data_IF_177365724428
#
_entry.id   IF_177365724428
#
_cell.length_a   1.000
_cell.length_b   1.000
_cell.length_c   1.000
_cell.angle_alpha   90.00
_cell.angle_beta   90.00
_cell.angle_gamma   90.00
#
_symmetry.space_group_name_H-M   'P 1'
#
loop_
_entity.id
_entity.type
_entity.pdbx_description
1 polymer ?
#
# COMPACT_ATOMS: atom_id res chain seq x y z
N UNK A 1 -1.69 -35.24 51.78
CA UNK A 1 -1.49 -34.80 52.21
C UNK A 1 -3.00 -33.74 52.67
N UNK A 2 -3.51 -32.65 53.88
CA UNK A 2 -4.76 -32.36 54.37
C UNK A 2 -4.92 -31.48 53.24
N UNK A 3 -6.16 -30.78 53.57
CA UNK A 3 -6.49 -29.92 52.96
C UNK A 3 -6.22 -28.58 53.44
N UNK A 4 -5.68 -28.39 54.71
CA UNK A 4 -5.04 -27.01 55.23
C UNK A 4 -3.69 -26.82 53.77
N UNK A 5 -2.81 -27.63 54.00
CA UNK A 5 -1.90 -27.76 53.18
C UNK A 5 -1.98 -27.26 52.09
N UNK A 6 -2.57 -28.27 51.48
CA UNK A 6 -3.61 -27.82 49.92
C UNK A 6 -3.50 -26.45 49.21
N UNK A 7 -5.16 -26.28 50.50
CA UNK A 7 -5.28 -24.39 50.21
C UNK A 7 -3.96 -23.44 50.14
N UNK A 8 -3.72 -23.95 51.27
CA UNK A 8 -2.36 -23.19 51.67
C UNK A 8 -1.19 -23.07 50.41
N UNK A 9 -0.47 -24.03 49.66
CA UNK A 9 -0.05 -24.44 48.98
C UNK A 9 -0.76 -23.45 47.20
N UNK A 10 -2.03 -23.70 47.33
CA UNK A 10 -3.14 -23.25 45.93
C UNK A 10 -3.06 -21.37 46.68
N UNK A 11 -3.24 -21.40 47.62
CA UNK A 11 -3.33 -19.66 48.08
C UNK A 11 -1.45 -19.15 47.22
N UNK A 12 -0.27 -19.50 47.64
CA UNK A 12 0.57 -19.40 47.51
C UNK A 12 1.05 -19.27 46.04
N UNK A 13 0.37 -20.00 45.20
CA UNK A 13 0.52 -20.12 43.66
C UNK A 13 -0.37 -19.21 43.17
N UNK A 14 -1.68 -18.61 43.48
CA UNK A 14 -2.29 -17.84 42.91
C UNK A 14 -2.50 -15.93 43.50
N UNK A 15 -1.32 -15.99 44.48
CA UNK A 15 -0.91 -14.71 44.99
C UNK A 15 -0.92 -13.68 44.02
N UNK A 16 -0.44 -14.29 42.57
CA UNK A 16 -0.50 -12.83 41.78
C UNK A 16 -1.27 -12.82 40.49
N UNK A 17 -2.26 -13.00 41.12
CA UNK A 17 -3.98 -13.05 40.32
C UNK A 17 -4.38 -11.29 41.40
N UNK A 18 -5.00 -10.87 40.70
CA UNK A 18 -6.09 -9.71 41.17
C UNK A 18 -6.71 -10.51 42.22
N UNK A 19 -7.20 -9.28 43.71
CA UNK A 19 -7.73 -9.27 44.78
C UNK A 19 -9.09 -10.21 44.96
N UNK A 20 -9.71 -9.62 43.45
CA UNK A 20 -11.09 -10.43 43.61
C UNK A 20 -10.87 -11.68 42.83
N UNK A 21 -10.17 -11.83 42.11
CA UNK A 21 -10.61 -13.45 41.55
C UNK A 21 -9.58 -14.11 42.03
N UNK A 22 -8.97 -13.33 42.73
CA UNK A 22 -8.14 -14.70 43.89
C UNK A 22 -9.36 -15.09 44.93
N UNK A 23 -10.07 -14.12 45.60
CA UNK A 23 -10.83 -14.38 46.62
C UNK A 23 -12.16 -14.86 46.62
N UNK A 24 -12.53 -15.13 45.18
CA UNK A 24 -13.49 -15.85 44.65
C UNK A 24 -13.17 -17.53 44.42
N UNK A 25 -11.91 -17.58 43.78
CA UNK A 25 -11.05 -18.73 43.74
C UNK A 25 -11.72 -19.15 45.03
N UNK A 26 -10.53 -18.76 46.24
CA UNK A 26 -10.05 -19.47 47.08
C UNK A 26 -11.58 -19.59 48.03
N UNK A 27 -12.25 -19.13 48.21
CA UNK A 27 -13.71 -18.97 48.33
C UNK A 27 -14.55 -20.79 47.89
N UNK A 28 -14.69 -21.05 46.53
CA UNK A 28 -14.82 -21.81 45.81
C UNK A 28 -13.73 -23.29 46.10
N UNK A 29 -12.84 -23.21 46.31
CA UNK A 29 -11.85 -24.46 46.61
C UNK A 29 -12.21 -24.40 48.31
N UNK A 30 -12.45 -23.68 48.72
CA UNK A 30 -12.72 -23.75 50.48
C UNK A 30 -14.28 -24.92 51.16
N UNK A 31 -15.02 -23.76 49.73
CA UNK A 31 -16.71 -24.48 49.95
C UNK A 31 -16.55 -25.81 49.37
N UNK A 32 -15.77 -26.05 48.17
CA UNK A 32 -15.75 -27.87 48.03
C UNK A 32 -15.11 -28.67 48.83
N UNK A 33 -13.79 -28.32 49.02
CA UNK A 33 -13.45 -29.46 50.65
C UNK A 33 -14.20 -28.89 52.06
N UNK A 34 -15.38 -28.29 52.56
CA UNK A 34 -16.27 -28.00 53.40
C UNK A 34 -17.61 -29.43 52.85
N UNK A 35 -17.85 -29.78 51.75
CA UNK A 35 -18.56 -30.18 51.49
C UNK A 35 -18.34 -31.58 51.46
N UNK A 36 -17.15 -31.81 50.65
CA UNK A 36 -16.38 -33.33 51.03
C UNK A 36 -16.21 -34.13 52.90
N UNK A 37 -16.01 -32.93 53.80
CA UNK A 37 -15.97 -33.47 55.00
C UNK A 37 -14.85 -34.14 54.83
N UNK A 38 -14.61 -34.48 56.23
CA UNK A 38 -13.31 -35.16 56.55
C UNK A 38 -12.58 -36.92 56.09
N UNK A 39 -13.72 -37.05 55.57
CA UNK A 39 -14.32 -38.48 55.06
C UNK A 39 -13.82 -38.65 53.14
N UNK A 40 -14.21 -37.57 52.81
CA UNK A 40 -13.90 -37.27 51.61
C UNK A 40 -12.67 -36.51 50.92
N UNK A 41 -11.69 -35.55 52.23
CA UNK A 41 -10.69 -34.86 51.46
C UNK A 41 -9.28 -35.60 50.66
N UNK A 42 -9.10 -36.75 51.05
CA UNK A 42 -8.12 -37.32 50.14
C UNK A 42 -8.78 -37.73 48.89
N UNK A 43 -10.11 -38.24 48.69
CA UNK A 43 -10.28 -38.44 47.13
C UNK A 43 -10.48 -37.49 46.11
N UNK A 44 -10.74 -35.94 47.15
CA UNK A 44 -10.87 -34.21 46.45
C UNK A 44 -9.58 -34.20 45.93
N UNK A 45 -8.35 -34.18 47.03
CA UNK A 45 -7.09 -34.01 46.47
C UNK A 45 -6.75 -34.66 45.43
N UNK A 46 -6.68 -36.19 44.96
CA UNK A 46 -6.43 -36.82 43.83
C UNK A 46 -6.93 -36.59 42.93
N UNK A 47 -8.70 -35.99 42.40
CA UNK A 47 -9.27 -35.23 41.74
C UNK A 47 -9.07 -33.97 40.94
N UNK A 48 -8.41 -33.35 42.29
CA UNK A 48 -8.05 -31.95 42.00
C UNK A 48 -6.76 -31.92 41.14
N UNK A 49 -5.67 -32.86 41.61
CA UNK A 49 -4.48 -33.32 40.82
C UNK A 49 -3.36 -32.04 41.78
N UNK A 50 -2.41 -31.80 41.22
CA UNK A 50 -1.56 -30.97 42.47
C UNK A 50 -1.55 -29.27 42.55
N UNK A 51 -1.53 -28.69 43.90
CA UNK A 51 -2.09 -27.49 43.66
C UNK A 51 -0.84 -26.35 42.85
N UNK A 52 -0.50 -27.26 41.82
CA UNK A 52 0.18 -26.07 41.05
C UNK A 52 -0.22 -26.01 39.75
N UNK A 53 -0.49 -27.64 39.65
CA UNK A 53 -1.40 -27.66 38.07
C UNK A 53 -2.72 -27.44 38.33
N UNK A 54 -3.51 -27.40 39.41
CA UNK A 54 -4.71 -26.61 39.62
C UNK A 54 -4.83 -24.87 39.54
N UNK A 55 -3.79 -24.09 40.11
CA UNK A 55 -3.22 -22.67 39.90
C UNK A 55 -2.61 -22.79 38.57
N UNK A 56 -2.58 -23.52 37.97
CA UNK A 56 -2.01 -23.00 36.64
C UNK A 56 -3.22 -22.88 35.29
N UNK A 57 -4.24 -23.87 35.25
CA UNK A 57 -5.22 -24.42 34.83
C UNK A 57 -6.36 -22.69 35.15
N UNK A 58 -6.76 -22.23 36.30
CA UNK A 58 -7.31 -21.47 36.48
C UNK A 58 -6.39 -20.31 36.37
N UNK A 59 -5.48 -20.04 36.35
CA UNK A 59 -4.35 -18.96 35.96
C UNK A 59 -4.76 -18.34 33.82
N UNK A 60 -4.81 -19.80 33.24
CA UNK A 60 -4.66 -19.87 31.95
C UNK A 60 -6.38 -19.57 31.73
N UNK A 61 -7.21 -19.71 31.99
CA UNK A 61 -8.85 -19.80 31.88
C UNK A 61 -9.48 -18.02 32.14
N UNK A 62 -8.29 -17.66 33.31
CA UNK A 62 -9.16 -16.20 33.70
C UNK A 62 -8.24 -15.46 32.58
N UNK A 63 -6.94 -15.51 31.65
CA UNK A 63 -6.61 -14.97 31.19
C UNK A 63 -7.22 -15.11 29.75
N UNK A 64 -7.85 -16.11 29.29
CA UNK A 64 -8.36 -16.37 27.89
C UNK A 64 -9.41 -15.78 28.01
N UNK A 65 -10.21 -15.47 29.15
CA UNK A 65 -11.20 -14.95 29.48
C UNK A 65 -11.25 -13.16 28.83
N UNK A 66 -10.11 -12.64 29.72
CA UNK A 66 -9.49 -11.64 29.70
C UNK A 66 -9.21 -11.03 28.15
N UNK A 67 -8.52 -11.77 28.01
CA UNK A 67 -7.35 -11.43 26.63
C UNK A 67 -8.84 -11.86 25.47
N UNK A 68 -9.90 -12.54 25.12
CA UNK A 68 -11.04 -12.71 24.57
C UNK A 68 -11.77 -11.65 24.61
N UNK A 69 -11.86 -10.81 25.69
CA UNK A 69 -12.99 -9.80 26.26
C UNK A 69 -11.91 -8.48 25.49
N UNK A 70 -10.97 -8.59 26.20
CA UNK A 70 -9.88 -6.67 25.36
C UNK A 70 -9.76 -7.05 23.99
N UNK A 71 -9.48 -7.71 23.27
CA UNK A 71 -9.08 -8.00 21.71
C UNK A 71 -10.50 -7.43 20.98
N UNK A 72 -11.30 -8.31 21.45
CA UNK A 72 -12.89 -7.71 20.72
C UNK A 72 -13.49 -6.36 20.92
N UNK A 73 -13.02 -6.13 21.81
CA UNK A 73 -13.13 -4.66 22.09
C UNK A 73 -12.28 -3.54 21.89
N UNK A 74 -10.89 -3.62 21.99
CA UNK A 74 -9.47 -2.58 21.05
C UNK A 74 -10.07 -2.58 19.29
N UNK A 75 -9.93 -4.07 18.51
CA UNK A 75 -10.48 -4.18 17.66
C UNK A 75 -11.33 -3.73 16.78
N UNK A 76 -12.69 -3.29 17.30
CA UNK A 76 -14.38 -2.32 17.34
C UNK A 76 -13.89 -1.50 17.03
N UNK A 77 -12.80 -0.81 18.17
CA UNK A 77 -13.06 0.96 18.46
C UNK A 77 -11.83 1.45 17.26
N UNK A 78 -10.87 0.32 17.27
CA UNK A 78 -9.71 0.91 16.20
C UNK A 78 -10.30 0.94 14.39
N UNK A 79 -11.28 0.28 14.32
CA UNK A 79 -12.06 -0.35 13.12
C UNK A 79 -12.99 1.10 12.79
N UNK A 80 -14.02 1.44 13.99
CA UNK A 80 -14.72 2.67 14.05
C UNK A 80 -13.90 4.01 13.62
N UNK A 81 -13.25 4.19 14.47
CA UNK A 81 -12.11 5.71 14.49
C UNK A 81 -11.60 5.62 12.91
N UNK A 82 -11.36 4.32 12.42
CA UNK A 82 -10.69 4.18 10.79
C UNK A 82 -12.11 4.21 10.17
N UNK A 83 -13.11 4.16 10.44
CA UNK A 83 -14.25 3.94 9.36
C UNK A 83 -14.88 5.73 9.44
N UNK A 84 -14.59 6.34 10.86
CA UNK A 84 -15.22 8.05 11.18
C UNK A 84 -13.91 8.96 9.83
N UNK A 85 -12.87 8.13 10.41
CA UNK A 85 -11.86 9.14 9.69
C UNK A 85 -12.25 8.52 7.97
N UNK A 86 -12.11 7.60 7.43
CA UNK A 86 -12.73 7.26 6.25
C UNK A 86 -13.64 7.84 5.47
N UNK A 87 -14.84 8.25 6.51
CA UNK A 87 -16.00 9.05 6.13
C UNK A 87 -15.91 10.69 6.04
N UNK A 88 -15.16 11.01 6.31
CA UNK A 88 -14.76 12.15 6.80
C UNK A 88 -13.55 12.73 5.82
N UNK A 89 -12.87 11.56 5.55
CA UNK A 89 -11.95 11.67 3.82
C UNK A 89 -12.01 11.63 2.83
N UNK A 90 -13.53 10.59 2.68
CA UNK A 90 -14.35 10.34 1.40
C UNK A 90 -14.36 11.44 0.69
N UNK A 91 -14.88 12.64 1.03
CA UNK A 91 -15.13 13.44 0.21
C UNK A 91 -13.98 14.39 -0.35
N UNK A 92 -13.17 14.33 0.34
CA UNK A 92 -11.77 15.26 0.16
C UNK A 92 -10.48 14.16 -0.27
N UNK A 93 -10.70 12.74 -0.34
CA UNK A 93 -9.78 12.08 -0.64
C UNK A 93 -10.23 11.10 -2.52
N UNK A 94 -11.40 11.27 -2.52
CA UNK A 94 -12.16 10.58 -3.53
C UNK A 94 -11.74 11.80 -4.71
N UNK A 95 -11.97 12.65 -4.48
CA UNK A 95 -11.61 14.28 -5.39
C UNK A 95 -10.30 14.32 -5.48
N UNK A 96 -9.27 14.40 -4.45
CA UNK A 96 -8.08 14.37 -4.47
C UNK A 96 -7.27 13.38 -5.24
N UNK A 97 -8.02 11.68 -5.27
CA UNK A 97 -7.14 10.95 -6.09
C UNK A 97 -7.20 11.28 -7.42
N UNK A 98 -8.56 11.58 -7.94
CA UNK A 98 -9.50 11.61 -9.29
C UNK A 98 -8.08 13.01 -9.98
N UNK A 99 -8.34 13.90 -8.93
CA UNK A 99 -6.99 15.27 -9.55
C UNK A 99 -5.65 14.30 -9.88
N UNK A 100 -5.01 14.23 -9.14
CA UNK A 100 -3.68 13.62 -8.99
C UNK A 100 -3.55 12.86 -10.39
N UNK A 101 -4.77 11.89 -10.29
CA UNK A 101 -4.99 11.37 -11.87
C UNK A 101 -5.32 11.95 -12.97
N UNK A 102 -6.12 12.99 -13.02
CA UNK A 102 -6.23 13.32 -14.80
C UNK A 102 -4.86 14.35 -14.36
N UNK A 103 -4.24 15.07 -13.46
CA UNK A 103 -3.02 16.18 -13.41
C UNK A 103 -1.83 14.85 -14.49
N UNK A 104 -1.50 14.05 -13.66
CA UNK A 104 -0.73 13.02 -14.55
C UNK A 104 -1.32 12.41 -16.00
N UNK A 105 -2.41 12.49 -16.02
CA UNK A 105 -2.93 12.07 -17.36
C UNK A 105 -2.77 13.46 -18.33
N UNK A 106 -2.69 14.31 -18.24
CA UNK A 106 -2.68 15.29 -18.91
C UNK A 106 -1.63 15.90 -18.90
N UNK A 107 -0.42 15.55 -18.27
CA UNK A 107 0.83 15.95 -18.26
C UNK A 107 1.72 15.10 -19.18
N UNK A 108 0.89 13.68 -19.19
CA UNK A 108 1.52 12.83 -20.20
C UNK A 108 0.69 12.97 -21.72
N UNK A 109 -0.61 13.51 -21.84
CA UNK A 109 -1.19 13.38 -22.90
C UNK A 109 -0.78 14.96 -23.67
N UNK A 110 0.32 16.11 -22.62
CA UNK A 110 1.02 17.30 -23.14
C UNK A 110 1.89 17.03 -23.41
N UNK A 111 2.76 16.21 -23.01
CA UNK A 111 4.50 15.48 -23.89
C UNK A 111 3.64 15.12 -25.39
N UNK A 112 2.47 13.67 -25.83
CA UNK A 112 2.63 13.20 -26.64
C UNK A 112 2.20 14.23 -27.32
N UNK A 113 0.87 14.73 -27.10
CA UNK A 113 0.98 16.24 -28.23
C UNK A 113 1.82 16.88 -28.25
N UNK A 114 2.85 17.53 -27.96
CA UNK A 114 3.76 18.19 -28.29
C UNK A 114 5.20 17.50 -29.05
N UNK A 115 5.68 16.39 -29.04
CA UNK A 115 5.88 15.50 -29.91
C UNK A 115 5.48 15.12 -30.97
N UNK A 116 3.60 15.45 -30.92
CA UNK A 116 3.41 14.93 -32.48
C UNK A 116 3.19 16.22 -33.58
N UNK A 117 3.38 17.45 -32.30
CA UNK A 117 3.13 18.49 -33.24
C UNK A 117 4.64 18.83 -33.75
N UNK A 118 6.00 18.61 -32.95
CA UNK A 118 7.01 18.38 -33.67
C UNK A 118 7.78 17.76 -34.95
N UNK A 119 6.70 16.16 -34.90
CA UNK A 119 6.65 15.30 -36.08
C UNK A 119 6.05 15.59 -37.46
N UNK A 120 4.65 16.67 -37.11
CA UNK A 120 4.19 17.23 -38.38
C UNK A 120 4.87 18.49 -38.82
N UNK A 121 5.44 18.95 -37.84
CA UNK A 121 6.64 20.06 -38.50
C UNK A 121 7.30 19.66 -39.60
N UNK A 122 8.15 18.21 -38.71
CA UNK A 122 8.93 17.83 -39.59
C UNK A 122 8.35 17.42 -40.88
N UNK A 123 7.10 16.82 -41.29
CA UNK A 123 6.26 16.30 -42.33
C UNK A 123 5.75 17.02 -43.26
N UNK A 124 5.22 18.25 -42.70
CA UNK A 124 5.01 19.48 -43.31
C UNK A 124 6.00 20.20 -43.95
N UNK A 125 7.66 19.76 -43.61
CA UNK A 125 8.79 20.55 -44.35
C UNK A 125 9.05 19.71 -45.31
N UNK A 126 8.90 18.34 -45.13
CA UNK A 126 9.49 17.34 -46.15
C UNK A 126 8.03 17.94 -47.44
N UNK A 127 7.01 17.63 -47.19
CA UNK A 127 5.99 17.72 -47.97
C UNK A 127 6.09 19.32 -48.69
N UNK A 128 6.76 20.25 -48.13
CA UNK A 128 7.05 21.48 -48.84
C UNK A 128 8.06 21.30 -49.63
N UNK A 129 9.00 20.34 -49.59
CA UNK A 129 10.11 20.12 -50.22
C UNK A 129 9.46 19.11 -51.53
N UNK A 130 8.53 18.92 -51.60
CA UNK A 130 7.81 17.75 -52.70
C UNK A 130 7.35 19.26 -53.56
N UNK A 131 6.71 19.82 -52.38
CA UNK A 131 6.15 21.04 -53.35
C UNK A 131 6.76 21.98 -54.20
N UNK A 132 8.10 22.28 -53.64
CA UNK A 132 8.85 23.22 -54.63
C UNK A 132 9.67 22.21 -55.71
N UNK A 133 9.61 21.17 -55.68
CA UNK A 133 10.36 20.05 -56.89
C UNK A 133 9.38 20.53 -57.77
N UNK A 134 8.06 20.32 -57.41
CA UNK A 134 7.04 20.18 -58.31
C UNK A 134 6.64 21.29 -59.24
N UNK A 135 7.08 22.31 -58.03
CA UNK A 135 6.39 23.83 -58.79
C UNK A 135 7.82 23.82 -59.91
N UNK A 136 8.87 23.46 -59.94
CA UNK A 136 10.10 23.63 -60.26
C UNK A 136 10.37 22.79 -61.76
N UNK A 137 9.34 21.96 -61.67
CA UNK A 137 9.06 21.07 -63.30
C UNK A 137 8.08 21.83 -63.70
N UNK A 138 7.12 22.10 -63.77
CA UNK A 138 5.71 22.63 -63.98
C UNK A 138 5.47 23.72 -64.22
N UNK A 139 6.25 24.78 -63.32
CA UNK A 139 6.10 26.19 -63.80
C UNK A 139 7.73 27.06 -63.99
N UNK A 140 7.86 25.98 -65.05
CA UNK A 140 9.35 26.40 -65.24
C UNK A 140 9.01 28.21 -66.05
N UNK A 141 9.04 28.96 -65.64
CA UNK A 141 9.20 30.54 -65.93
C UNK A 141 11.11 31.02 -66.78
N UNK A 142 12.14 30.77 -65.37
CA UNK A 142 12.84 31.59 -65.49
C UNK A 142 14.27 31.05 -64.61
N UNK A 143 15.70 31.00 -64.76
CA UNK A 143 16.67 30.49 -64.20
C UNK A 143 16.70 31.44 -62.86
N UNK A 144 16.16 32.44 -62.63
CA UNK A 144 16.45 32.96 -61.53
C UNK A 144 15.30 31.82 -60.52
N UNK A 145 14.04 31.84 -60.56
CA UNK A 145 13.00 31.11 -59.90
C UNK A 145 13.16 29.62 -59.57
N UNK A 146 13.92 29.18 -60.25
CA UNK A 146 14.18 27.47 -60.60
C UNK A 146 15.67 27.57 -59.76
N UNK A 147 16.65 28.58 -59.97
CA UNK A 147 17.53 28.07 -58.11
C UNK A 147 17.24 28.55 -56.78
N UNK A 148 15.91 29.37 -57.24
CA UNK A 148 15.72 29.76 -55.61
C UNK A 148 14.62 28.53 -55.11
N UNK A 149 14.13 27.71 -56.14
CA UNK A 149 13.20 26.66 -55.63
C UNK A 149 13.92 25.49 -55.20
N UNK A 150 15.03 25.39 -55.88
CA UNK A 150 15.86 24.52 -55.82
C UNK A 150 16.43 24.88 -54.07
N UNK A 151 16.66 25.71 -53.90
CA UNK A 151 17.75 26.32 -52.49
C UNK A 151 16.47 26.10 -51.60
N UNK A 152 15.15 26.63 -52.08
CA UNK A 152 14.30 26.13 -51.27
C UNK A 152 13.97 24.89 -50.55
N UNK A 153 14.25 23.85 -51.89
CA UNK A 153 13.81 22.54 -51.85
C UNK A 153 15.22 21.88 -50.48
N UNK A 154 16.60 22.27 -51.18
CA UNK A 154 17.59 22.15 -49.95
C UNK A 154 17.50 22.44 -48.45
N UNK A 155 17.05 23.56 -48.54
CA UNK A 155 16.55 24.07 -47.19
C UNK A 155 15.87 23.69 -46.31
N UNK A 156 14.17 22.82 -47.05
CA UNK A 156 12.98 22.61 -46.55
C UNK A 156 13.54 21.27 -46.22
N UNK A 157 14.38 20.73 -47.17
CA UNK A 157 14.85 18.99 -46.69
C UNK A 157 15.83 18.75 -45.40
N UNK A 158 16.71 19.76 -45.62
CA UNK A 158 17.95 20.03 -44.64
C UNK A 158 16.91 20.09 -43.30
N UNK A 159 15.99 21.32 -43.10
CA UNK A 159 15.77 21.78 -41.31
C UNK A 159 14.40 20.19 -41.49
N UNK A 160 13.95 19.78 -42.41
CA UNK A 160 12.81 18.95 -42.12
C UNK A 160 13.39 17.37 -41.29
N UNK A 161 15.34 17.13 -42.10
CA UNK A 161 15.35 16.23 -41.75
C UNK A 161 16.10 16.35 -40.11
N UNK A 162 16.84 17.63 -39.92
CA UNK A 162 17.29 17.48 -39.07
C UNK A 162 16.27 17.55 -37.74
N UNK A 163 15.21 18.09 -37.77
CA UNK A 163 14.10 18.11 -36.88
C UNK A 163 13.51 16.99 -36.51
N UNK A 164 13.35 15.98 -37.62
CA UNK A 164 13.30 14.98 -37.58
C UNK A 164 13.58 14.11 -36.51
N UNK A 165 15.35 14.29 -36.89
CA UNK A 165 16.41 13.56 -36.21
C UNK A 165 16.57 14.01 -34.78
N UNK A 166 16.39 15.44 -34.57
CA UNK A 166 15.94 16.45 -33.18
C UNK A 166 15.09 15.76 -32.42
N UNK A 167 13.52 15.50 -32.60
CA UNK A 167 12.42 14.88 -32.32
C UNK A 167 12.61 13.38 -31.79
N UNK A 168 13.46 12.53 -32.88
CA UNK A 168 13.68 10.91 -32.82
C UNK A 168 14.46 11.17 -31.13
N UNK A 169 15.59 11.90 -31.45
CA UNK A 169 16.71 11.66 -30.09
C UNK A 169 15.88 12.39 -28.33
N UNK A 170 14.87 12.93 -28.93
CA UNK A 170 13.84 13.72 -27.55
C UNK A 170 12.69 12.53 -27.25
N UNK A 171 12.55 12.23 -28.18
CA UNK A 171 11.59 10.64 -27.93
C UNK A 171 12.02 9.50 -27.34
N UNK A 172 13.32 9.23 -27.66
CA UNK A 172 14.44 8.49 -26.94
C UNK A 172 14.71 8.66 -26.13
N UNK A 173 14.95 9.84 -25.79
CA UNK A 173 15.56 10.39 -24.28
C UNK A 173 14.76 9.97 -23.01
N UNK A 174 13.65 10.70 -23.67
CA UNK A 174 12.08 10.61 -22.78
C UNK A 174 11.75 9.01 -22.29
N UNK A 175 11.68 8.21 -23.34
CA UNK A 175 11.29 6.89 -23.21
C UNK A 175 12.86 6.63 -21.72
N UNK A 176 13.99 6.94 -22.35
CA UNK A 176 14.87 6.35 -21.24
C UNK A 176 14.84 6.77 -19.89
N UNK A 177 14.03 7.91 -19.81
CA UNK A 177 14.05 8.55 -18.32
C UNK A 177 12.78 7.98 -17.26
N UNK A 178 11.35 7.87 -18.88
CA UNK A 178 10.54 7.09 -18.09
C UNK A 178 10.66 5.94 -17.39
N UNK A 179 11.56 5.07 -18.41
CA UNK A 179 12.16 3.34 -17.86
C UNK A 179 13.09 3.51 -16.54
N UNK A 180 13.66 4.42 -16.64
CA UNK A 180 14.34 4.76 -15.17
C UNK A 180 13.59 5.02 -14.15
N UNK A 181 12.69 5.61 -13.96
CA UNK A 181 11.68 6.31 -13.09
C UNK A 181 11.05 4.69 -13.09
N UNK A 182 10.13 4.37 -13.75
CA UNK A 182 9.85 2.93 -13.60
C UNK A 182 10.47 2.10 -12.76
N UNK A 183 11.90 1.38 -12.93
CA UNK A 183 12.74 0.96 -12.61
C UNK A 183 13.25 0.99 -10.75
N UNK A 184 13.17 2.65 -11.21
CA UNK A 184 13.16 3.17 -9.31
C UNK A 184 11.86 2.65 -8.45
N UNK A 185 10.51 2.60 -9.29
CA UNK A 185 9.74 2.47 -8.10
C UNK A 185 10.17 1.25 -8.15
N UNK A 186 9.70 0.07 -9.05
CA UNK A 186 9.71 -1.14 -9.06
C UNK A 186 10.38 -1.90 -7.71
N UNK A 187 12.20 -1.31 -8.14
CA UNK A 187 12.82 -1.55 -6.69
C UNK A 187 12.68 -1.43 -5.89
N UNK A 188 11.85 -0.14 -5.53
CA UNK A 188 11.58 0.68 -4.25
C UNK A 188 10.49 -0.50 -3.42
N UNK A 189 9.49 -0.80 -4.26
CA UNK A 189 8.27 -1.40 -4.16
C UNK A 189 9.09 -3.06 -3.47
N UNK A 190 9.76 -3.56 -4.51
CA UNK A 190 10.38 -4.89 -4.32
C UNK A 190 10.97 -4.98 -2.96
N UNK A 191 11.77 -3.54 -2.82
CA UNK A 191 12.59 -3.64 -1.61
C UNK A 191 11.91 -3.56 -0.18
N UNK A 192 10.72 -3.13 -0.12
CA UNK A 192 9.33 -2.68 1.17
C UNK A 192 8.65 -3.69 1.30
N UNK A 193 8.12 -4.77 0.07
CA UNK A 193 7.23 -5.55 0.36
C UNK A 193 8.10 -7.16 0.41
#
# INVERSE_FOLDING_TARGET
MTREIYLEDLANYLKRLPKTDFDEVMAYFTELFDEAGSDGEAELIASLGSPREAAADITGDLLDKKWGAAESSRDKISLVWFAVVAILAAPIGFPLMITIFTVILTAVIFVFSMLFALYTVAFSLIAVCIAFLWESIVHFQTIGILLFNIGGTLISLGLGLLLFIGTYMITKLFGKWLVMIAKKVYRKVKKNG
#
